data_IF_238068618559
#
_entry.id   IF_238068618559
#
_cell.length_a   1.000
_cell.length_b   1.000
_cell.length_c   1.000
_cell.angle_alpha   90.00
_cell.angle_beta   90.00
_cell.angle_gamma   90.00
#
_symmetry.space_group_name_H-M   'P 1'
#
loop_
_entity.id
_entity.type
_entity.pdbx_description
1 polymer ?
#
# COMPACT_ATOMS: atom_id res chain seq x y z
N UNK A 1 -7.40 0.67 -33.67
CA UNK A 1 -7.37 1.65 -32.48
C UNK A 1 -6.34 0.50 -31.98
N UNK A 2 -5.25 0.21 -31.67
CA UNK A 2 -4.77 -0.67 -31.25
C UNK A 2 -4.61 0.08 -29.58
N UNK A 3 -4.96 -1.13 -28.73
CA UNK A 3 -4.48 -0.75 -27.01
C UNK A 3 -3.58 -1.50 -26.89
N UNK A 4 -3.03 -0.09 -26.39
CA UNK A 4 -1.42 -0.76 -25.57
C UNK A 4 -1.11 -1.14 -24.53
N UNK A 5 0.13 -2.36 -24.14
CA UNK A 5 0.53 -2.72 -22.60
C UNK A 5 -0.77 -3.29 -22.27
N UNK A 6 -1.19 -4.81 -22.11
CA UNK A 6 -1.33 -5.59 -20.91
C UNK A 6 -2.29 -4.90 -19.47
N UNK A 7 -3.52 -4.05 -19.89
CA UNK A 7 -4.52 -4.15 -19.12
C UNK A 7 -4.96 -5.19 -18.16
N UNK A 8 -4.72 -5.25 -17.22
CA UNK A 8 -4.93 -6.55 -16.37
C UNK A 8 -7.06 -6.41 -16.52
N UNK A 9 -7.10 -7.34 -16.95
CA UNK A 9 -8.78 -7.67 -17.14
C UNK A 9 -9.20 -8.02 -16.31
N UNK A 10 -10.93 -7.73 -15.84
CA UNK A 10 -11.21 -8.48 -14.83
C UNK A 10 -11.31 -9.97 -14.77
N UNK A 11 -11.51 -10.40 -15.68
CA UNK A 11 -11.08 -12.24 -15.95
C UNK A 11 -10.15 -12.29 -15.18
N UNK A 12 -8.95 -11.58 -16.03
CA UNK A 12 -7.64 -12.23 -15.64
C UNK A 12 -7.43 -12.07 -14.31
N UNK A 13 -7.74 -10.72 -13.09
CA UNK A 13 -7.97 -10.47 -11.65
C UNK A 13 -8.43 -12.16 -11.20
N UNK A 14 -9.64 -12.13 -11.60
CA UNK A 14 -10.37 -12.78 -11.24
C UNK A 14 -9.67 -14.35 -10.91
N UNK A 15 -9.05 -15.10 -12.24
CA UNK A 15 -8.42 -15.91 -12.36
C UNK A 15 -7.24 -16.30 -11.84
N UNK A 16 -6.36 -14.99 -11.52
CA UNK A 16 -5.35 -15.14 -10.35
C UNK A 16 -5.48 -15.06 -9.13
N UNK A 17 -6.56 -14.52 -8.76
CA UNK A 17 -7.08 -14.70 -7.76
C UNK A 17 -7.66 -15.78 -6.77
N UNK A 18 -8.02 -16.79 -7.45
CA UNK A 18 -8.70 -17.87 -7.40
C UNK A 18 -7.44 -18.94 -7.58
N UNK A 19 -6.58 -18.67 -8.74
CA UNK A 19 -5.23 -19.30 -8.76
C UNK A 19 -4.77 -19.80 -7.46
N UNK A 20 -4.41 -18.49 -6.57
CA UNK A 20 -3.40 -17.83 -5.74
C UNK A 20 -4.40 -18.41 -4.50
N UNK A 21 -5.87 -18.67 -4.31
CA UNK A 21 -6.53 -19.56 -3.42
C UNK A 21 -6.78 -20.88 -3.46
N UNK A 22 -6.05 -21.80 -4.66
CA UNK A 22 -6.16 -22.53 -4.76
C UNK A 22 -7.44 -23.65 -4.93
N UNK A 23 -8.14 -22.55 -5.24
CA UNK A 23 -9.54 -23.19 -5.31
C UNK A 23 -10.24 -23.59 -6.65
N UNK A 24 -10.83 -24.21 -7.22
CA UNK A 24 -11.37 -24.70 -8.62
C UNK A 24 -12.94 -23.82 -9.14
N UNK A 25 -12.97 -23.79 -10.48
CA UNK A 25 -13.92 -23.34 -10.87
C UNK A 25 -15.38 -23.26 -10.29
N UNK A 26 -15.70 -24.50 -9.54
CA UNK A 26 -16.77 -24.90 -9.71
C UNK A 26 -17.33 -24.65 -7.81
N UNK A 27 -16.00 -24.54 -6.71
CA UNK A 27 -15.96 -23.98 -5.99
C UNK A 27 -16.53 -22.18 -5.81
N UNK A 28 -15.49 -21.87 -6.40
CA UNK A 28 -15.72 -20.93 -6.70
C UNK A 28 -17.17 -20.42 -6.80
N UNK A 29 -17.86 -20.84 -8.40
CA UNK A 29 -18.84 -20.82 -8.45
C UNK A 29 -20.25 -20.99 -7.85
N UNK A 30 -20.36 -22.25 -6.48
CA UNK A 30 -20.60 -22.29 -5.36
C UNK A 30 -20.86 -21.50 -4.46
N UNK A 31 -19.91 -20.62 -3.98
CA UNK A 31 -19.63 -19.43 -3.36
C UNK A 31 -20.23 -18.16 -4.07
N UNK A 32 -20.20 -17.63 -5.24
CA UNK A 32 -20.58 -16.86 -5.77
C UNK A 32 -21.72 -16.89 -6.56
N UNK A 33 -22.54 -17.80 -6.36
CA UNK A 33 -24.25 -18.19 -6.83
C UNK A 33 -23.90 -18.00 -8.92
N UNK A 34 -22.61 -18.55 -9.71
CA UNK A 34 -22.76 -18.75 -10.68
C UNK A 34 -22.04 -19.80 -11.26
N UNK A 35 -22.48 -20.36 -12.43
CA UNK A 35 -21.75 -21.66 -13.41
C UNK A 35 -20.49 -21.72 -13.58
N UNK A 36 -19.58 -22.59 -12.91
CA UNK A 36 -18.46 -22.80 -13.34
C UNK A 36 -18.05 -22.08 -15.01
N UNK A 37 -19.22 -22.53 -16.01
CA UNK A 37 -19.29 -21.98 -17.11
C UNK A 37 -19.00 -20.34 -17.41
N UNK A 38 -19.70 -19.72 -16.76
CA UNK A 38 -20.00 -18.59 -16.95
C UNK A 38 -18.50 -17.62 -16.28
N UNK A 39 -18.41 -18.02 -14.88
CA UNK A 39 -16.60 -18.26 -14.31
C UNK A 39 -15.61 -18.02 -15.72
N UNK A 40 -15.61 -19.53 -16.23
CA UNK A 40 -14.50 -19.74 -17.01
C UNK A 40 -14.79 -18.97 -18.38
N UNK A 41 -16.21 -18.16 -18.69
CA UNK A 41 -16.21 -17.02 -19.79
C UNK A 41 -15.30 -15.57 -19.40
N UNK A 42 -15.86 -15.18 -18.40
CA UNK A 42 -15.24 -14.48 -17.48
C UNK A 42 -13.96 -14.56 -17.63
N UNK A 43 -13.35 -15.82 -16.57
CA UNK A 43 -11.44 -15.63 -17.25
C UNK A 43 -10.92 -15.31 -18.26
N UNK A 44 -11.49 -15.58 -19.19
CA UNK A 44 -10.90 -15.86 -20.27
C UNK A 44 -11.56 -14.43 -21.31
N UNK A 45 -12.00 -13.13 -20.55
CA UNK A 45 -12.76 -12.11 -21.37
C UNK A 45 -13.95 -12.53 -22.24
N UNK A 46 -14.28 -13.30 -22.62
CA UNK A 46 -15.33 -13.74 -23.45
C UNK A 46 -16.90 -12.63 -23.19
N UNK A 47 -16.96 -12.50 -22.02
CA UNK A 47 -17.99 -11.69 -21.88
C UNK A 47 -17.84 -10.32 -21.37
N UNK A 48 -18.64 -9.36 -22.44
CA UNK A 48 -18.82 -7.89 -22.36
C UNK A 48 -18.41 -7.09 -21.20
N UNK A 49 -19.39 -8.14 -19.90
CA UNK A 49 -19.60 -6.97 -18.84
C UNK A 49 -19.38 -8.20 -17.49
N UNK A 50 -18.10 -8.28 -17.54
CA UNK A 50 -18.03 -9.99 -16.62
C UNK A 50 -18.18 -9.94 -15.36
N UNK A 51 -18.34 -8.74 -14.32
CA UNK A 51 -18.77 -8.55 -13.13
C UNK A 51 -18.66 -7.50 -12.56
N UNK A 52 -20.20 -7.32 -11.73
CA UNK A 52 -20.49 -5.90 -11.26
C UNK A 52 -19.76 -5.55 -9.81
N UNK A 53 -19.82 -4.40 -9.37
CA UNK A 53 -18.81 -4.06 -8.28
C UNK A 53 -19.72 -5.41 -6.80
N UNK A 54 -20.70 -5.81 -6.88
CA UNK A 54 -21.39 -6.29 -5.68
C UNK A 54 -20.35 -8.43 -6.00
N UNK A 55 -21.05 -8.70 -7.33
CA UNK A 55 -19.90 -9.92 -7.35
C UNK A 55 -18.71 -9.73 -7.42
N UNK A 56 -17.83 -8.71 -7.48
CA UNK A 56 -16.74 -8.77 -7.48
C UNK A 56 -16.14 -8.48 -5.54
N UNK A 57 -16.90 -8.05 -4.96
CA UNK A 57 -16.80 -8.29 -3.32
C UNK A 57 -17.31 -9.44 -2.81
N UNK A 58 -17.97 -10.24 -3.26
CA UNK A 58 -18.62 -11.80 -3.13
C UNK A 58 -17.67 -12.65 -3.61
N UNK A 59 -16.62 -12.43 -4.77
CA UNK A 59 -15.93 -13.13 -5.05
C UNK A 59 -14.24 -12.72 -4.07
N UNK A 60 -14.32 -12.06 -3.91
CA UNK A 60 -12.91 -11.57 -2.92
C UNK A 60 -13.14 -12.46 -2.14
N UNK A 61 -14.24 -12.04 -1.16
CA UNK A 61 -14.49 -12.58 0.02
C UNK A 61 -14.03 -14.31 0.30
N UNK A 62 -14.65 -14.78 -0.95
CA UNK A 62 -15.13 -16.31 -1.52
C UNK A 62 -13.36 -16.94 -1.92
N UNK A 63 -12.58 -16.00 -2.34
CA UNK A 63 -11.19 -16.43 -2.80
C UNK A 63 -10.12 -15.89 -0.86
N UNK A 64 -10.72 -14.81 -0.27
CA UNK A 64 -9.86 -14.42 1.23
C UNK A 64 -8.77 -13.45 0.53
N UNK A 65 -9.08 -13.24 -0.85
CA UNK A 65 -7.95 -12.10 -1.85
C UNK A 65 -8.49 -10.85 -1.68
N UNK A 66 -8.33 -9.45 -0.74
CA UNK A 66 -8.10 -8.35 -0.62
C UNK A 66 -7.41 -7.44 -1.76
N UNK A 67 -6.50 -8.34 -2.40
CA UNK A 67 -5.86 -7.27 -3.59
C UNK A 67 -6.78 -7.65 -4.84
N UNK A 68 -7.36 -8.40 -4.89
CA UNK A 68 -8.72 -8.58 -6.29
C UNK A 68 -9.10 -7.18 -6.56
N UNK A 69 -9.73 -6.87 -4.84
CA UNK A 69 -10.52 -6.05 -4.66
C UNK A 69 -9.96 -4.65 -5.58
N UNK A 70 -8.65 -4.36 -5.08
CA UNK A 70 -7.36 -3.13 -5.14
C UNK A 70 -6.98 -3.12 -6.86
N UNK A 71 -6.61 -4.38 -7.49
CA UNK A 71 -6.67 -4.38 -9.05
C UNK A 71 -7.59 -4.34 -9.64
N UNK A 72 -8.95 -4.70 -9.32
CA UNK A 72 -10.36 -4.29 -10.15
C UNK A 72 -9.98 -2.83 -10.00
N UNK A 73 -10.19 -2.22 -8.46
CA UNK A 73 -10.49 -1.16 -8.55
C UNK A 73 -9.46 -0.06 -9.61
N UNK A 74 -8.44 -0.43 -9.66
CA UNK A 74 -7.23 0.34 -10.63
C UNK A 74 -7.62 0.34 -12.33
N UNK A 75 -8.01 -0.74 -12.51
CA UNK A 75 -8.60 -1.47 -13.86
C UNK A 75 -10.32 -0.53 -14.34
N UNK A 76 -11.01 -0.24 -13.09
CA UNK A 76 -12.39 0.05 -13.27
C UNK A 76 -12.10 1.83 -13.84
N UNK A 77 -12.98 1.68 -15.58
CA UNK A 77 -13.21 2.87 -15.96
C UNK A 77 -13.42 4.21 -15.51
N UNK A 78 -14.33 3.40 -14.33
CA UNK A 78 -15.91 4.31 -14.16
C UNK A 78 -15.15 4.57 -12.79
N UNK A 79 -14.00 4.02 -12.07
CA UNK A 79 -13.24 5.10 -11.05
C UNK A 79 -12.35 5.98 -11.26
N UNK A 80 -11.77 5.80 -12.58
CA UNK A 80 -10.91 6.63 -13.32
C UNK A 80 -12.01 8.05 -13.96
N UNK A 81 -13.01 7.76 -13.80
CA UNK A 81 -13.77 9.18 -14.61
C UNK A 81 -14.55 9.89 -13.31
N UNK A 82 -15.31 9.02 -12.70
CA UNK A 82 -15.69 9.78 -11.22
C UNK A 82 -14.89 10.12 -9.65
N UNK A 83 -13.52 9.23 -9.31
CA UNK A 83 -12.66 9.50 -8.33
C UNK A 83 -12.15 10.92 -8.76
N UNK A 84 -11.63 10.92 -10.29
CA UNK A 84 -11.16 11.84 -11.39
C UNK A 84 -12.05 13.35 -10.70
N UNK A 85 -13.44 13.39 -10.91
CA UNK A 85 -13.97 14.64 -11.12
C UNK A 85 -14.56 14.88 -9.56
N UNK A 86 -14.74 13.94 -8.91
CA UNK A 86 -15.45 14.25 -7.43
C UNK A 86 -14.21 14.23 -6.49
N UNK A 87 -13.54 13.85 -6.88
CA UNK A 87 -11.81 14.14 -5.63
C UNK A 87 -10.80 14.20 -6.15
N UNK A 88 -10.49 15.12 -6.91
CA UNK A 88 -9.53 15.65 -7.01
C UNK A 88 -7.66 15.60 -6.71
N UNK A 89 -8.03 16.46 -5.59
CA UNK A 89 -6.83 15.75 -4.39
C UNK A 89 -6.80 14.39 -4.77
N UNK A 90 -7.16 13.48 -5.36
CA UNK A 90 -6.95 12.21 -4.94
C UNK A 90 -6.49 11.57 -6.30
N UNK A 91 -6.40 12.41 -7.06
CA UNK A 91 -5.78 12.50 -8.64
C UNK A 91 -4.53 12.73 -8.85
N UNK A 92 -4.40 14.04 -7.95
CA UNK A 92 -2.75 15.05 -7.54
C UNK A 92 -1.85 13.68 -7.33
N UNK A 93 -2.17 12.79 -6.71
CA UNK A 93 -1.27 11.55 -5.99
C UNK A 93 -0.70 11.27 -7.51
N UNK A 94 0.47 11.91 -7.56
CA UNK A 94 1.66 11.27 -8.80
C UNK A 94 2.19 10.92 -8.03
N UNK A 95 1.77 9.22 -8.74
CA UNK A 95 2.31 7.97 -8.16
C UNK A 95 3.52 7.78 -9.10
N UNK A 96 4.93 6.82 -8.23
CA UNK A 96 6.07 6.30 -8.71
C UNK A 96 7.25 6.64 -7.55
N UNK A 97 8.32 5.91 -7.56
CA UNK A 97 9.01 5.97 -6.11
C UNK A 97 9.83 7.18 -6.34
N UNK A 98 9.91 8.03 -7.77
CA UNK A 98 10.83 9.24 -7.06
C UNK A 98 9.72 10.31 -6.46
N UNK A 99 9.01 10.42 -6.86
CA UNK A 99 7.82 11.46 -6.04
C UNK A 99 7.63 11.15 -4.68
N UNK A 100 7.57 9.70 -4.25
CA UNK A 100 7.59 9.41 -2.74
C UNK A 100 8.77 9.68 -2.29
N UNK A 101 9.58 9.36 -2.86
CA UNK A 101 10.99 9.80 -2.31
C UNK A 101 11.34 10.94 -2.43
N UNK A 102 10.46 12.09 -3.14
CA UNK A 102 10.98 13.39 -2.98
C UNK A 102 10.08 14.00 -1.59
N UNK A 103 8.72 13.33 -1.64
CA UNK A 103 7.56 13.86 -0.90
C UNK A 103 8.81 12.67 0.95
N UNK A 104 8.99 11.74 1.24
CA UNK A 104 9.75 11.52 2.17
C UNK A 104 11.32 12.82 2.45
N UNK A 105 11.49 12.79 1.37
CA UNK A 105 12.92 13.58 1.69
C UNK A 105 12.70 15.27 2.27
N UNK A 106 11.44 15.62 1.76
CA UNK A 106 11.04 16.49 2.26
C UNK A 106 10.66 17.04 3.75
N UNK A 107 9.58 15.96 4.02
CA UNK A 107 9.69 15.52 5.72
C UNK A 107 10.78 15.18 6.47
N UNK A 108 11.32 14.73 5.64
CA UNK A 108 12.75 14.38 6.81
C UNK A 108 13.09 15.66 7.03
N UNK A 109 13.44 16.24 6.18
CA UNK A 109 14.24 17.60 6.17
C UNK A 109 13.46 18.90 7.41
N UNK A 110 12.02 18.84 7.17
CA UNK A 110 11.07 19.39 8.25
C UNK A 110 11.26 19.06 9.46
N UNK A 111 11.53 17.85 9.59
CA UNK A 111 11.57 16.98 10.48
C UNK A 111 12.67 17.16 11.71
N UNK A 112 13.75 16.86 10.98
CA UNK A 112 15.36 17.46 11.51
C UNK A 112 15.65 18.72 11.98
N UNK A 113 14.67 19.51 11.22
CA UNK A 113 14.80 20.99 11.90
C UNK A 113 14.07 21.01 13.09
N UNK A 114 12.89 20.28 13.08
CA UNK A 114 11.85 20.12 14.30
C UNK A 114 12.38 19.99 15.69
N UNK A 115 13.08 18.45 15.53
CA UNK A 115 13.52 17.60 16.35
C UNK A 115 13.84 17.87 17.41
N UNK A 116 15.32 18.59 17.14
CA UNK A 116 16.00 19.19 18.19
C UNK A 116 15.29 20.31 19.13
N UNK A 117 14.32 20.71 18.46
CA UNK A 117 13.60 21.53 19.80
C UNK A 117 13.13 20.66 20.84
N UNK A 118 11.89 19.72 20.43
CA UNK A 118 11.31 18.53 21.12
C UNK A 118 12.15 18.43 21.94
N UNK A 119 13.36 17.52 21.45
CA UNK A 119 14.47 17.02 22.45
C UNK A 119 14.63 17.76 23.71
N UNK A 120 15.05 19.01 23.67
CA UNK A 120 15.42 20.51 24.33
C UNK A 120 14.20 20.21 25.57
N UNK A 121 13.15 20.55 24.93
CA UNK A 121 12.15 20.57 25.73
C UNK A 121 11.71 19.31 26.58
N UNK A 122 12.06 18.03 25.95
CA UNK A 122 12.00 16.45 26.48
C UNK A 122 12.86 16.17 28.00
N UNK A 123 13.94 16.99 27.84
CA UNK A 123 15.17 17.12 29.13
C UNK A 123 14.74 18.15 30.07
N UNK A 124 13.59 19.14 30.23
CA UNK A 124 13.34 19.78 31.26
C UNK A 124 12.79 19.01 32.28
N UNK A 125 12.44 19.32 33.38
CA UNK A 125 11.79 18.10 34.50
C UNK A 125 10.93 18.11 34.34
N UNK A 126 10.09 19.53 34.11
CA UNK A 126 8.79 19.85 34.02
C UNK A 126 7.99 19.89 33.00
N UNK A 127 8.34 19.47 31.71
CA UNK A 127 8.20 19.34 30.51
C UNK A 127 6.31 18.85 29.70
N UNK A 128 5.78 18.32 30.37
CA UNK A 128 4.44 17.67 30.64
C UNK A 128 3.59 19.06 30.77
N UNK A 129 4.27 19.90 31.73
CA UNK A 129 3.07 21.01 31.94
C UNK A 129 3.69 22.48 30.88
N UNK A 130 4.38 22.17 30.10
CA UNK A 130 4.83 23.32 28.94
C UNK A 130 3.30 23.50 28.24
N UNK A 131 2.30 24.38 27.88
CA UNK A 131 2.05 24.10 27.13
C UNK A 131 2.56 24.65 25.38
N UNK A 132 3.46 25.26 25.47
CA UNK A 132 4.36 25.45 24.26
C UNK A 132 5.12 23.77 23.55
N UNK A 133 5.38 23.20 24.60
CA UNK A 133 5.59 21.54 24.20
C UNK A 133 4.74 20.53 24.01
N UNK A 134 3.30 21.25 24.40
CA UNK A 134 2.49 20.31 23.71
C UNK A 134 1.72 20.59 22.38
N UNK A 135 1.67 21.99 21.98
CA UNK A 135 1.32 22.26 21.22
C UNK A 135 3.30 21.69 20.00
N UNK A 136 4.27 21.64 19.87
CA UNK A 136 5.29 21.34 19.15
C UNK A 136 4.92 19.88 19.12
N UNK A 137 4.54 19.42 20.58
CA UNK A 137 5.06 17.65 20.77
C UNK A 137 3.64 17.12 19.57
N UNK A 138 2.33 17.53 19.20
CA UNK A 138 1.32 17.27 18.56
C UNK A 138 1.73 17.28 17.36
N UNK A 139 2.46 18.58 16.80
CA UNK A 139 2.76 18.63 15.19
C UNK A 139 3.84 17.84 15.06
N UNK A 140 5.08 17.63 15.82
CA UNK A 140 6.64 17.03 15.55
C UNK A 140 6.03 15.21 15.22
N UNK A 141 5.14 15.39 16.30
CA UNK A 141 4.36 13.42 16.10
C UNK A 141 3.27 13.52 14.69
N UNK A 142 2.71 14.19 14.51
CA UNK A 142 2.20 14.63 13.09
C UNK A 142 2.80 14.01 11.92
N UNK A 143 4.03 15.18 11.81
CA UNK A 143 5.10 14.88 11.06
C UNK A 143 5.61 13.40 10.90
N UNK A 144 6.22 13.06 11.94
CA UNK A 144 6.76 11.52 12.21
C UNK A 144 5.62 10.34 11.51
N UNK A 145 4.31 10.45 11.61
CA UNK A 145 3.81 9.74 11.48
C UNK A 145 3.24 9.37 9.99
N UNK A 146 3.91 10.58 9.00
CA UNK A 146 3.45 11.40 7.96
C UNK A 146 4.50 10.99 7.36
N UNK A 147 5.81 10.81 8.12
CA UNK A 147 6.86 10.18 7.38
C UNK A 147 7.13 8.69 7.12
N UNK A 148 6.57 8.31 8.35
CA UNK A 148 6.55 7.17 8.85
C UNK A 148 5.16 6.10 7.31
N UNK A 149 4.32 6.72 6.97
CA UNK A 149 3.35 6.36 6.40
C UNK A 149 4.36 6.96 4.62
N UNK A 150 4.70 8.20 4.55
CA UNK A 150 4.99 8.12 3.31
C UNK A 150 6.86 7.32 2.78
N UNK A 151 7.07 6.73 3.82
CA UNK A 151 8.37 5.50 4.00
C UNK A 151 7.81 4.57 3.13
N UNK A 152 6.50 4.15 4.09
CA UNK A 152 5.81 3.29 3.06
C UNK A 152 5.63 2.84 1.86
N UNK A 153 4.55 4.31 1.54
CA UNK A 153 4.50 4.44 -0.08
C UNK A 153 5.65 4.36 -0.90
N UNK A 154 6.45 4.81 -0.47
CA UNK A 154 7.43 5.08 -1.34
C UNK A 154 8.77 3.61 -1.40
N UNK A 155 8.53 2.60 -0.20
CA UNK A 155 8.56 1.31 -0.66
C UNK A 155 7.83 0.41 -1.32
N UNK A 156 6.22 0.94 -1.72
CA UNK A 156 5.45 -0.28 -1.87
C UNK A 156 5.67 0.08 -3.74
N UNK A 157 5.98 1.68 -3.65
CA UNK A 157 5.94 2.09 -5.21
C UNK A 157 7.38 1.71 -5.83
N UNK A 158 8.44 1.71 -4.80
CA UNK A 158 9.82 0.79 -5.44
C UNK A 158 9.29 -0.68 -5.64
N UNK A 159 8.70 -1.23 -5.07
CA UNK A 159 8.61 -2.55 -5.46
C UNK A 159 7.84 -2.74 -6.64
N UNK A 160 6.40 -1.82 -6.63
CA UNK A 160 5.84 -1.71 -8.38
C UNK A 160 6.58 -1.61 -9.16
N UNK A 161 7.59 -0.95 -9.49
CA UNK A 161 8.59 -0.37 -10.64
C UNK A 161 9.47 -1.22 -10.31
N UNK A 162 9.59 -2.29 -9.99
CA UNK A 162 10.43 -3.29 -9.81
C UNK A 162 12.42 -2.91 -9.89
N UNK A 163 12.42 -1.68 -8.92
CA UNK A 163 13.63 -1.44 -8.55
C UNK A 163 13.87 -1.79 -7.00
N UNK A 164 13.07 -2.41 -6.38
CA UNK A 164 13.59 -3.62 -4.87
C UNK A 164 12.54 -4.91 -5.31
N UNK A 165 12.66 -5.90 -5.30
CA UNK A 165 11.99 -7.08 -4.80
C UNK A 165 11.88 -7.61 -3.69
N UNK A 166 11.03 -8.03 -3.04
CA UNK A 166 10.67 -8.43 -1.84
C UNK A 166 11.87 -9.93 -0.80
N UNK A 167 12.76 -10.18 -1.44
CA UNK A 167 13.76 -10.96 -1.29
C UNK A 167 15.20 -9.75 -0.97
N UNK A 168 15.49 -8.83 -1.76
CA UNK A 168 16.34 -7.83 -2.13
C UNK A 168 15.87 -6.97 -0.65
N UNK A 169 14.90 -6.36 -0.10
CA UNK A 169 14.02 -6.09 0.82
C UNK A 169 14.42 -6.80 1.87
N UNK A 170 14.32 -8.22 1.90
CA UNK A 170 14.78 -8.63 3.40
C UNK A 170 16.09 -8.37 3.48
N UNK A 171 16.87 -9.22 2.46
CA UNK A 171 18.20 -8.96 2.72
C UNK A 171 18.96 -7.47 3.45
N UNK A 172 18.20 -6.42 2.74
CA UNK A 172 18.29 -4.84 3.08
C UNK A 172 17.95 -4.89 4.59
N UNK A 173 17.11 -5.46 5.26
CA UNK A 173 16.58 -5.31 6.29
C UNK A 173 17.41 -6.10 7.15
N UNK A 174 17.75 -6.97 6.87
CA UNK A 174 19.33 -7.78 7.53
C UNK A 174 20.50 -7.14 7.80
N UNK A 175 20.90 -6.56 6.67
CA UNK A 175 21.80 -5.38 6.87
C UNK A 175 21.86 -4.57 7.75
N UNK A 176 20.17 -3.74 8.04
CA UNK A 176 20.03 -2.44 8.42
C UNK A 176 20.04 -2.94 9.94
N UNK A 177 19.91 -3.97 10.38
CA UNK A 177 19.79 -4.89 11.85
C UNK A 177 20.80 -4.58 12.36
N UNK A 178 22.18 -5.36 11.53
CA UNK A 178 23.43 -5.51 11.95
C UNK A 178 23.85 -3.90 11.94
N UNK A 179 23.52 -3.22 11.48
CA UNK A 179 24.37 -2.01 11.68
C UNK A 179 23.66 -1.06 12.48
N UNK A 180 22.56 -1.28 12.90
CA UNK A 180 21.97 -0.53 14.16
C UNK A 180 22.23 -1.65 15.90
N UNK A 181 22.76 -2.86 15.32
CA UNK A 181 23.41 -3.68 16.57
C UNK A 181 25.20 -2.94 16.73
N UNK A 182 25.78 -2.66 15.47
CA UNK A 182 26.84 -2.17 15.96
C UNK A 182 26.90 -0.56 16.13
N UNK A 183 26.26 0.11 15.49
CA UNK A 183 25.73 1.50 16.64
C UNK A 183 25.32 1.42 17.89
N UNK A 184 24.77 0.56 18.55
CA UNK A 184 24.56 0.23 19.51
C UNK A 184 23.09 0.88 19.97
N UNK A 185 22.24 0.80 19.08
CA UNK A 185 21.19 1.43 18.72
C UNK A 185 19.76 0.50 19.43
N UNK A 186 20.32 -0.75 19.29
CA UNK A 186 19.75 -2.08 19.78
C UNK A 186 20.47 -2.94 20.95
N UNK A 187 20.16 -2.87 21.85
CA UNK A 187 20.70 -3.61 23.03
C UNK A 187 20.52 -5.32 22.41
N UNK A 188 21.80 -6.38 22.44
CA UNK A 188 21.32 -7.57 22.25
C UNK A 188 20.23 -7.56 23.15
N UNK A 189 19.66 -8.83 22.70
CA UNK A 189 18.47 -9.63 23.53
C UNK A 189 19.30 -10.72 24.32
N UNK A 190 19.62 -9.76 25.40
CA UNK A 190 20.84 -11.03 26.50
C UNK A 190 19.89 -12.10 26.96
N UNK A 191 20.48 -13.22 26.73
CA UNK A 191 19.28 -14.50 27.06
C UNK A 191 19.57 -14.37 28.52
N UNK A 192 18.28 -14.02 28.66
CA UNK A 192 18.03 -15.14 30.09
C UNK A 192 17.41 -16.23 30.03
#
# INVERSE_FOLDING_TARGET
>A
MQWRRGTMTTGSILKRARKRANITLRELGELVNMSASQLSNIENDQIANPLGPEEMVKASDAVKDRQMLTEYCNCCSIRSRIIVKKFPPLNNIRRGSLVAMLKVSQKTSSLAERLPHMINKLLAPDFRQDPEFMEHRNDTVLLLLDLIRGLGICLDEMQAENILNADELVVLKDMQQRLCEEKGYHKPCSAV
#
